data_IF_002934459489
#
_entry.id   IF_002934459489
#
_cell.length_a   1.000
_cell.length_b   1.000
_cell.length_c   1.000
_cell.angle_alpha   90.00
_cell.angle_beta   90.00
_cell.angle_gamma   90.00
#
_symmetry.space_group_name_H-M   'P 1'
#
loop_
_entity.id
_entity.type
_entity.pdbx_description
1 polymer ?
#
# COMPACT_ATOMS: atom_id res chain seq x y z
N UNK A 1 17.85 -5.08 0.50
CA UNK A 1 17.61 -3.34 0.35
C UNK A 1 16.06 -3.96 1.23
N UNK A 2 16.26 -2.82 2.09
CA UNK A 2 15.12 -2.67 3.39
C UNK A 2 13.47 -2.62 2.69
N UNK A 3 12.96 -3.15 2.23
CA UNK A 3 11.55 -3.09 1.05
C UNK A 3 10.69 -2.39 2.37
N UNK A 4 9.25 -1.98 1.38
CA UNK A 4 7.99 -1.80 2.26
C UNK A 4 7.48 -3.05 3.40
N UNK A 5 7.63 -2.26 4.74
CA UNK A 5 6.55 -3.41 5.68
C UNK A 5 5.48 -2.88 5.53
N UNK A 6 4.36 -3.91 5.48
CA UNK A 6 2.91 -3.92 6.05
C UNK A 6 2.54 -4.22 6.77
N UNK A 7 1.88 -4.05 7.62
CA UNK A 7 1.58 -4.64 9.30
C UNK A 7 0.00 -4.28 9.59
N UNK A 8 -0.96 -5.15 10.18
CA UNK A 8 -1.85 -4.92 10.81
C UNK A 8 -1.73 -4.20 12.32
N UNK A 9 -1.99 -3.03 12.68
CA UNK A 9 -1.75 -2.75 13.82
C UNK A 9 -3.78 -1.99 14.62
N UNK A 10 -4.61 -2.92 15.25
CA UNK A 10 -5.77 -2.63 15.60
C UNK A 10 -6.54 -1.98 14.58
N UNK A 11 -7.36 -1.31 14.38
CA UNK A 11 -8.39 -0.96 12.92
C UNK A 11 -7.18 -0.38 11.89
N UNK A 12 -6.13 -0.57 11.75
CA UNK A 12 -5.21 0.57 10.70
C UNK A 12 -4.51 -0.67 10.30
N UNK A 13 -4.36 -0.17 8.87
CA UNK A 13 -2.92 -1.10 8.26
C UNK A 13 -2.03 0.24 8.28
N UNK A 14 -0.44 -0.12 8.91
CA UNK A 14 0.82 0.36 9.19
C UNK A 14 1.75 0.05 7.98
N UNK A 15 1.58 1.23 6.80
CA UNK A 15 3.05 0.96 6.14
C UNK A 15 4.37 1.68 6.73
N UNK A 16 5.25 0.80 6.73
CA UNK A 16 6.70 1.57 6.81
C UNK A 16 7.97 1.57 5.97
N UNK A 17 8.41 2.89 5.61
CA UNK A 17 9.48 2.74 4.87
C UNK A 17 10.18 3.58 5.14
N UNK A 18 11.64 2.72 5.24
CA UNK A 18 12.91 3.76 5.97
C UNK A 18 12.14 4.53 7.20
N UNK A 19 12.51 5.23 7.54
CA UNK A 19 11.81 6.19 8.74
C UNK A 19 10.45 7.10 8.68
N UNK A 20 9.44 6.62 7.13
CA UNK A 20 8.62 7.07 7.23
C UNK A 20 7.71 5.68 7.90
N UNK A 21 6.35 6.67 8.39
CA UNK A 21 4.86 5.63 8.81
C UNK A 21 4.17 6.38 8.58
N UNK A 22 3.18 5.40 7.84
CA UNK A 22 1.90 6.22 6.97
C UNK A 22 0.45 4.69 8.12
N UNK A 23 -0.14 5.77 8.52
CA UNK A 23 -1.51 4.99 9.41
C UNK A 23 -2.56 5.03 8.41
N UNK A 24 -3.50 3.72 7.75
CA UNK A 24 -4.45 3.93 7.10
C UNK A 24 -5.72 3.47 7.97
N UNK A 25 -6.76 4.04 8.53
CA UNK A 25 -7.84 3.21 8.96
C UNK A 25 -8.35 2.21 7.73
N UNK A 26 -8.44 0.97 8.49
CA UNK A 26 -9.26 -0.17 7.43
C UNK A 26 -10.65 0.11 7.02
N UNK A 27 -11.43 0.60 7.63
CA UNK A 27 -12.65 1.35 7.30
C UNK A 27 -12.66 2.65 6.29
N UNK A 28 -11.52 3.00 5.66
CA UNK A 28 -11.17 3.95 4.86
C UNK A 28 -10.90 3.57 3.61
N UNK A 29 -10.35 2.58 3.63
CA UNK A 29 -9.98 1.25 2.35
C UNK A 29 -11.16 1.20 1.86
N UNK A 30 -11.09 1.50 0.37
CA UNK A 30 -12.24 0.63 -0.76
C UNK A 30 -11.71 0.07 -1.58
N UNK A 31 -11.05 -0.18 -2.19
CA UNK A 31 -10.27 -1.29 -2.98
C UNK A 31 -8.32 -1.53 -2.77
N UNK A 32 -8.20 -2.64 -2.77
CA UNK A 32 -6.27 -2.62 -2.80
C UNK A 32 -6.14 -3.62 -4.16
N UNK A 33 -5.74 -3.57 -5.63
CA UNK A 33 -5.16 -3.49 -6.32
C UNK A 33 -4.17 -3.24 -7.00
N UNK A 34 -3.64 -4.26 -8.02
CA UNK A 34 -2.24 -4.03 -8.51
C UNK A 34 -2.50 -2.88 -9.40
N UNK A 35 -1.58 -1.80 -9.56
CA UNK A 35 -1.77 -1.16 -10.78
C UNK A 35 -0.69 -1.40 -11.81
N UNK A 36 -0.67 -1.56 -12.86
CA UNK A 36 -1.01 -1.61 -14.36
C UNK A 36 0.24 -0.89 -15.41
N UNK A 37 -0.03 0.56 -14.51
CA UNK A 37 0.89 1.34 -15.07
C UNK A 37 2.76 1.98 -14.48
N UNK A 38 3.14 2.54 -14.85
CA UNK A 38 4.82 3.00 -14.75
C UNK A 38 4.86 3.78 -13.25
N UNK A 39 3.58 4.69 -13.12
CA UNK A 39 3.97 5.35 -11.92
C UNK A 39 2.24 5.92 -11.05
N UNK A 40 1.24 4.96 -11.56
CA UNK A 40 -0.01 5.26 -11.70
C UNK A 40 -0.48 6.18 -12.40
N UNK A 41 -1.60 6.04 -12.55
CA UNK A 41 -2.97 7.68 -13.25
C UNK A 41 -3.13 8.30 -12.71
N UNK A 42 -2.65 8.28 -11.36
CA UNK A 42 -4.09 9.30 -9.88
C UNK A 42 -1.97 10.27 -9.43
N UNK A 43 -2.09 11.44 -10.02
CA UNK A 43 -1.07 12.18 -10.10
C UNK A 43 -0.71 12.59 -8.80
N UNK A 44 -2.46 12.62 -7.54
CA UNK A 44 -2.47 12.96 -6.63
C UNK A 44 -2.07 12.17 -5.48
N UNK A 45 -1.91 10.74 -5.88
CA UNK A 45 -1.75 9.50 -5.07
C UNK A 45 -0.04 9.71 -4.68
N UNK A 46 -0.88 8.81 -2.80
CA UNK A 46 0.66 9.21 -2.50
C UNK A 46 1.53 7.80 -2.47
N UNK A 47 2.91 8.24 -2.96
CA UNK A 47 3.74 7.00 -3.83
C UNK A 47 5.00 7.03 -2.49
N UNK A 48 5.14 5.70 -1.89
CA UNK A 48 5.65 5.06 -1.23
C UNK A 48 6.64 3.95 -1.56
N UNK A 49 7.89 3.89 -1.38
CA UNK A 49 8.70 2.91 -1.56
C UNK A 49 9.71 3.32 -2.66
N UNK A 50 10.61 2.42 -3.41
CA UNK A 50 11.57 2.77 -4.51
C UNK A 50 11.21 2.94 -5.73
N UNK A 51 10.91 3.96 -6.67
CA UNK A 51 10.26 4.12 -7.85
C UNK A 51 10.87 3.11 -8.80
N UNK A 52 12.09 3.25 -8.61
CA UNK A 52 13.00 2.17 -9.36
C UNK A 52 13.18 0.70 -8.65
N UNK A 53 13.70 -0.11 -9.93
CA UNK A 53 13.91 -1.57 -9.63
C UNK A 53 12.80 -2.55 -9.26
N UNK A 54 11.25 -2.18 -8.25
CA UNK A 54 10.76 -2.36 -7.88
C UNK A 54 9.54 -2.79 -9.57
N UNK A 55 8.88 -3.98 -9.61
CA UNK A 55 8.67 -4.40 -10.95
C UNK A 55 7.26 -4.16 -10.43
N UNK A 56 6.50 -4.26 -9.43
CA UNK A 56 5.03 -4.16 -8.80
C UNK A 56 4.66 -3.13 -8.24
N UNK A 57 3.43 -2.31 -8.35
CA UNK A 57 2.61 -1.58 -7.78
C UNK A 57 1.65 -2.01 -7.25
N UNK A 58 1.33 -2.06 -5.74
CA UNK A 58 -0.12 -2.20 -5.29
C UNK A 58 -0.59 -0.60 -5.29
N UNK A 59 -1.93 -0.34 -5.77
CA UNK A 59 -2.96 0.60 -5.64
C UNK A 59 -3.81 0.35 -4.06
N UNK A 60 -3.56 1.55 -3.04
CA UNK A 60 -4.52 1.58 -1.82
C UNK A 60 -5.41 2.38 -2.45
N UNK A 61 -6.81 2.53 -3.03
CA UNK A 61 -7.59 3.26 -2.77
C UNK A 61 -8.53 3.46 -1.34
N UNK A 62 -8.43 5.13 -1.01
CA UNK A 62 -8.97 5.48 0.52
C UNK A 62 -9.93 6.02 0.09
N UNK A 63 -11.09 6.71 1.09
CA UNK A 63 -11.96 7.65 1.02
C UNK A 63 -11.64 9.34 0.76
N UNK A 64 -10.03 9.24 1.09
CA UNK A 64 -9.38 10.79 1.08
C UNK A 64 -7.97 10.56 0.32
N UNK A 65 -7.33 9.55 0.57
CA UNK A 65 -5.96 9.97 -0.38
C UNK A 65 -5.78 8.25 -0.77
N UNK A 66 -5.36 7.80 -1.86
CA UNK A 66 -4.82 7.34 -2.69
C UNK A 66 -3.24 6.98 -2.54
N UNK A 67 -2.84 5.84 -2.16
CA UNK A 67 -1.72 5.19 -2.19
C UNK A 67 -1.19 4.15 -3.26
N UNK A 68 0.40 4.37 -3.62
CA UNK A 68 0.66 3.50 -4.31
C UNK A 68 2.20 2.99 -3.77
N UNK A 69 2.49 1.32 -3.81
CA UNK A 69 3.00 0.95 -2.92
C UNK A 69 4.20 0.81 -4.17
N UNK A 70 5.41 0.63 -4.45
CA UNK A 70 6.10 0.43 -4.92
C UNK A 70 6.82 -0.74 -3.97
N UNK A 71 6.88 -2.02 -4.79
CA UNK A 71 7.29 -3.35 -4.02
C UNK A 71 7.62 -4.37 -5.35
N UNK A 72 8.61 -5.33 -4.75
CA UNK A 72 9.33 -6.67 -5.10
C UNK A 72 7.96 -7.77 -5.09
N UNK A 73 7.55 -7.72 -3.85
CA UNK A 73 6.64 -8.67 -2.95
C UNK A 73 4.88 -7.95 -2.61
N UNK A 74 4.30 -8.09 -3.90
CA UNK A 74 2.84 -7.36 -4.06
C UNK A 74 1.93 -8.45 -3.14
N UNK A 75 2.28 -9.47 -3.65
CA UNK A 75 1.37 -10.73 -3.31
C UNK A 75 1.31 -11.11 -1.77
N UNK A 76 2.33 -10.88 -0.92
CA UNK A 76 2.60 -10.26 0.22
C UNK A 76 1.81 -9.17 1.10
N UNK A 77 1.89 -8.16 0.70
CA UNK A 77 1.27 -7.25 0.95
C UNK A 77 -0.42 -7.19 0.64
N UNK A 78 -0.66 -7.24 -0.57
CA UNK A 78 -2.11 -7.73 -0.77
C UNK A 78 -2.63 -8.49 0.39
N UNK A 79 -2.10 -9.87 0.27
CA UNK A 79 -2.84 -10.66 1.13
C UNK A 79 -2.84 -10.02 2.25
N UNK A 80 -1.63 -9.45 3.23
CA UNK A 80 -1.66 -9.14 4.62
C UNK A 80 -2.63 -7.62 4.52
N UNK A 81 -3.12 -7.07 3.78
CA UNK A 81 -4.21 -6.05 3.62
C UNK A 81 -5.33 -6.44 3.77
N UNK A 82 -5.50 -7.20 2.51
CA UNK A 82 -7.15 -8.13 2.25
C UNK A 82 -7.26 -8.79 4.08
N UNK A 83 -6.39 -10.14 3.94
CA UNK A 83 -7.00 -10.70 5.75
C UNK A 83 -6.88 -9.81 6.42
N UNK A 84 -6.38 -8.31 6.76
CA UNK A 84 -6.98 -7.29 7.48
C UNK A 84 -8.25 -6.63 7.74
N UNK A 85 -8.44 -6.28 6.27
CA UNK A 85 -10.31 -6.10 6.13
C UNK A 85 -11.42 -6.79 6.28
N UNK A 86 -10.92 -8.43 5.76
CA UNK A 86 -11.38 -9.79 6.27
C UNK A 86 -11.86 -9.52 7.36
N UNK A 87 -10.91 -9.94 8.41
CA UNK A 87 -11.32 -9.70 10.31
C UNK A 87 -11.73 -8.66 10.87
N UNK A 88 -12.13 -7.46 10.37
CA UNK A 88 -13.03 -6.16 10.75
C UNK A 88 -14.20 -5.99 10.36
#
# INVERSE_FOLDING_TARGET
MLGINVEKSNENIVIKYHLAKVEIPISDIIEVTLDDTYAGTDEGAIRIGPPYGTTDRVLIKTKTNNYILFTTNYTFIMNKINSAIAEN
#
